data_IF_000215147853
#
_entry.id   IF_000215147853
#
_cell.length_a   1.000
_cell.length_b   1.000
_cell.length_c   1.000
_cell.angle_alpha   90.00
_cell.angle_beta   90.00
_cell.angle_gamma   90.00
#
_symmetry.space_group_name_H-M   'P 1'
#
loop_
_entity.id
_entity.type
_entity.pdbx_description
1 polymer ?
#
# COMPACT_ATOMS: atom_id res chain seq x y z
N UNK A 1 39.19 17.25 6.27
CA UNK A 1 38.08 16.24 6.59
C UNK A 1 37.37 15.51 7.61
N UNK A 2 38.07 16.00 9.28
CA UNK A 2 37.41 16.36 9.84
C UNK A 2 35.95 17.29 9.92
N UNK A 3 36.04 18.41 9.59
CA UNK A 3 34.74 19.57 9.26
C UNK A 3 33.50 18.23 8.72
N UNK A 4 33.64 17.51 7.96
CA UNK A 4 32.61 16.91 7.21
C UNK A 4 32.38 15.96 8.06
N UNK A 5 33.15 14.95 8.87
CA UNK A 5 32.86 14.15 9.80
C UNK A 5 31.79 14.78 10.92
N UNK A 6 32.29 15.72 11.16
CA UNK A 6 31.41 16.68 12.16
C UNK A 6 30.26 16.72 12.28
N UNK A 7 29.92 17.46 10.67
CA UNK A 7 28.78 17.72 10.24
C UNK A 7 27.91 16.77 10.21
N UNK A 8 28.56 15.55 9.51
CA UNK A 8 27.75 14.34 9.31
C UNK A 8 27.13 13.79 10.32
N UNK A 9 28.02 14.08 11.66
CA UNK A 9 27.84 13.92 13.26
C UNK A 9 26.41 14.50 13.60
N UNK A 10 26.66 15.69 13.47
CA UNK A 10 25.72 16.85 13.57
C UNK A 10 24.41 16.88 12.93
N UNK A 11 24.21 16.49 12.31
CA UNK A 11 23.10 16.03 11.12
C UNK A 11 22.14 14.42 11.79
N UNK A 12 23.10 13.49 11.72
CA UNK A 12 22.90 12.65 12.30
C UNK A 12 22.05 12.54 13.76
N UNK A 13 22.49 13.50 14.49
CA UNK A 13 22.20 13.69 16.25
C UNK A 13 21.01 14.50 16.02
N UNK A 14 20.88 15.54 14.83
CA UNK A 14 19.77 15.99 14.47
C UNK A 14 18.24 15.22 13.72
N UNK A 15 18.82 14.05 13.09
CA UNK A 15 17.72 13.20 12.66
C UNK A 15 17.04 12.99 13.47
N UNK A 16 17.93 12.03 14.91
CA UNK A 16 17.61 11.61 15.85
C UNK A 16 16.96 11.50 17.09
N UNK A 17 16.81 13.22 16.71
CA UNK A 17 16.82 14.16 17.87
C UNK A 17 15.14 14.34 17.70
N UNK A 18 14.73 14.12 16.43
CA UNK A 18 13.19 14.89 15.96
C UNK A 18 12.61 13.77 16.07
N UNK A 19 11.43 13.87 16.92
CA UNK A 19 10.49 12.51 16.16
C UNK A 19 9.90 12.25 15.10
N UNK A 20 9.80 13.13 14.18
CA UNK A 20 9.20 13.30 13.08
C UNK A 20 10.20 12.07 11.86
N UNK A 21 11.34 12.62 12.44
CA UNK A 21 12.82 11.83 11.21
C UNK A 21 12.49 10.64 11.65
N UNK A 22 12.16 10.43 13.13
CA UNK A 22 12.31 8.47 13.52
C UNK A 22 11.21 8.06 12.89
N UNK A 23 10.01 8.85 13.08
CA UNK A 23 9.14 8.24 12.75
C UNK A 23 8.89 7.48 10.67
N UNK A 24 9.53 9.20 10.05
CA UNK A 24 9.99 8.80 8.74
C UNK A 24 10.94 7.50 8.31
N UNK A 25 12.15 7.39 8.90
CA UNK A 25 13.02 6.30 8.96
C UNK A 25 11.70 5.18 9.54
N UNK A 26 11.66 4.92 10.20
CA UNK A 26 11.33 3.69 10.49
C UNK A 26 9.95 3.11 9.61
N UNK A 27 9.24 4.28 8.42
CA UNK A 27 8.24 3.86 7.71
C UNK A 27 8.88 3.37 6.62
N UNK A 28 9.82 4.29 6.35
CA UNK A 28 10.88 3.48 5.13
C UNK A 28 11.63 2.39 5.34
N UNK A 29 12.25 2.12 6.32
CA UNK A 29 12.69 0.65 6.94
C UNK A 29 11.45 -0.17 6.43
N UNK A 30 10.39 -0.09 6.88
CA UNK A 30 9.25 -0.78 6.87
C UNK A 30 8.38 -1.59 5.42
N UNK A 31 8.60 -0.25 4.56
CA UNK A 31 8.70 -0.13 3.23
C UNK A 31 9.60 -0.80 2.45
N UNK A 32 10.63 -1.02 3.08
CA UNK A 32 12.04 -1.92 2.36
C UNK A 32 11.53 -3.13 2.72
N UNK A 33 11.31 -3.76 3.88
CA UNK A 33 11.00 -5.10 4.76
C UNK A 33 9.84 -5.94 3.42
N UNK A 34 9.35 -4.91 3.40
CA UNK A 34 7.70 -5.49 2.75
C UNK A 34 8.08 -5.38 0.96
N UNK A 35 9.05 -4.25 0.61
CA UNK A 35 9.40 -5.01 -0.84
C UNK A 35 10.40 -5.90 -1.07
N UNK A 36 11.47 -6.07 -0.11
CA UNK A 36 11.94 -7.79 0.57
C UNK A 36 11.13 -8.80 0.18
N UNK A 37 9.85 -9.22 0.92
CA UNK A 37 8.94 -10.16 0.83
C UNK A 37 8.63 -10.41 -0.71
N UNK A 38 8.07 -9.23 -1.26
CA UNK A 38 7.60 -9.00 -2.89
C UNK A 38 8.95 -10.58 -3.40
N UNK A 39 9.95 -10.75 -3.31
CA UNK A 39 10.63 -11.31 -3.80
C UNK A 39 10.63 -13.17 -4.14
N UNK A 40 9.33 -13.17 -2.64
CA UNK A 40 9.73 -14.66 -2.34
C UNK A 40 7.84 -15.00 -3.08
N UNK A 41 7.62 -14.21 -3.93
CA UNK A 41 6.23 -14.74 -4.50
C UNK A 41 6.45 -15.17 -5.52
N UNK A 42 5.62 -16.66 -5.57
CA UNK A 42 5.99 -17.50 -6.22
C UNK A 42 4.33 -17.23 -7.14
N UNK A 43 4.40 -17.07 -8.45
CA UNK A 43 3.53 -16.81 -9.70
C UNK A 43 3.04 -17.82 -10.30
N UNK A 44 1.71 -18.63 -10.23
CA UNK A 44 1.24 -19.52 -11.39
C UNK A 44 0.37 -19.06 -12.15
N UNK A 45 0.29 -19.89 -12.89
CA UNK A 45 -0.59 -19.14 -13.87
C UNK A 45 -2.50 -19.12 -13.38
N UNK A 46 -2.48 -20.30 -12.80
CA UNK A 46 -3.98 -20.62 -11.94
C UNK A 46 -4.12 -19.01 -10.70
N UNK A 47 -2.85 -18.72 -10.54
CA UNK A 47 -3.23 -17.56 -9.58
C UNK A 47 -2.87 -16.30 -9.96
N UNK A 48 -2.39 -15.75 -10.82
CA UNK A 48 -2.23 -14.83 -11.66
C UNK A 48 -3.86 -14.59 -12.19
N UNK A 49 -4.39 -15.77 -12.79
CA UNK A 49 -6.07 -15.68 -13.14
C UNK A 49 -6.68 -15.20 -12.40
N UNK A 50 -6.63 -16.06 -11.01
CA UNK A 50 -7.65 -15.61 -9.50
C UNK A 50 -7.51 -14.10 -9.08
N UNK A 51 -6.05 -14.10 -9.28
CA UNK A 51 -6.06 -12.10 -8.71
C UNK A 51 -6.41 -11.76 -9.96
N UNK A 52 -6.72 -11.84 -11.17
CA UNK A 52 -7.34 -10.90 -11.79
C UNK A 52 -8.76 -10.78 -11.71
N UNK A 53 -9.33 -12.15 -12.05
CA UNK A 53 -11.03 -11.76 -11.41
C UNK A 53 -11.01 -11.21 -9.85
N UNK A 54 -10.45 -11.08 -9.00
CA UNK A 54 -10.67 -10.38 -7.60
C UNK A 54 -10.23 -8.78 -7.99
N UNK A 55 -9.73 -8.40 -8.75
CA UNK A 55 -8.83 -7.35 -9.50
C UNK A 55 -10.28 -6.78 -9.88
N UNK A 56 -10.95 -7.43 -10.68
CA UNK A 56 -12.04 -6.89 -11.56
C UNK A 56 -13.20 -6.79 -10.62
N UNK A 57 -13.51 -8.01 -9.83
CA UNK A 57 -14.47 -8.12 -8.54
C UNK A 57 -14.34 -6.34 -8.12
N UNK A 58 -13.48 -6.30 -7.37
CA UNK A 58 -12.68 -4.92 -6.19
C UNK A 58 -13.51 -3.71 -7.31
N UNK A 59 -12.77 -3.71 -8.32
CA UNK A 59 -13.04 -2.79 -9.23
C UNK A 59 -14.64 -2.47 -9.13
N UNK A 60 -15.38 -3.60 -9.65
CA UNK A 60 -16.69 -3.60 -10.17
C UNK A 60 -17.55 -2.81 -8.46
N UNK A 61 -17.27 -3.73 -7.43
CA UNK A 61 -17.54 -3.56 -5.91
C UNK A 61 -16.77 -1.67 -6.00
N UNK A 62 -16.10 -0.88 -6.49
CA UNK A 62 -15.48 0.21 -5.70
C UNK A 62 -16.32 0.80 -6.58
N UNK A 63 -17.09 0.49 -7.90
CA UNK A 63 -17.97 1.80 -8.66
C UNK A 63 -19.55 1.94 -8.43
N UNK A 64 -19.51 0.63 -7.25
CA UNK A 64 -20.68 0.56 -6.50
C UNK A 64 -20.48 1.39 -5.43
N UNK A 65 -20.81 2.78 -5.85
CA UNK A 65 -21.12 3.49 -4.43
C UNK A 65 -22.17 3.47 -3.64
N UNK A 66 -22.35 3.22 -2.35
CA UNK A 66 -23.62 3.50 -1.33
C UNK A 66 -23.85 5.07 -0.83
N UNK A 67 -22.76 5.30 -0.50
CA UNK A 67 -23.21 6.89 -0.12
C UNK A 67 -21.29 7.29 0.02
N UNK A 68 -21.91 8.95 -0.55
CA UNK A 68 -20.93 9.48 -0.65
C UNK A 68 -20.89 11.05 0.47
N UNK A 69 -19.62 10.56 1.43
CA UNK A 69 -19.65 11.45 2.53
C UNK A 69 -19.24 12.84 2.63
N UNK A 70 -20.04 13.75 2.90
CA UNK A 70 -19.99 15.08 2.83
C UNK A 70 -18.31 15.68 3.44
N UNK A 71 -18.23 16.97 2.64
CA UNK A 71 -16.71 17.22 2.40
C UNK A 71 -15.64 16.59 1.74
N UNK A 72 -16.04 15.73 1.24
CA UNK A 72 -15.11 14.36 0.18
C UNK A 72 -13.98 13.97 1.43
N UNK A 73 -14.30 13.76 2.46
CA UNK A 73 -14.19 12.60 3.43
C UNK A 73 -14.14 11.28 2.35
N UNK A 74 -14.34 10.79 1.72
CA UNK A 74 -14.41 9.37 1.01
C UNK A 74 -16.05 8.85 0.47
N UNK A 75 -15.93 7.76 0.42
CA UNK A 75 -17.31 7.02 -0.04
C UNK A 75 -16.99 5.84 0.50
N UNK A 76 -18.45 4.93 0.91
CA UNK A 76 -18.66 4.17 1.41
C UNK A 76 -19.10 3.20 0.14
N UNK A 77 -17.85 2.25 -0.05
CA UNK A 77 -18.30 1.44 -1.89
C UNK A 77 -18.78 -0.07 -0.54
N UNK A 78 -19.43 -0.57 -1.86
CA UNK A 78 -20.06 -2.44 -1.24
C UNK A 78 -18.83 -3.00 -0.39
N UNK A 79 -17.63 -2.61 0.08
CA UNK A 79 -16.65 -3.77 0.44
C UNK A 79 -15.80 -4.07 -0.76
N UNK A 80 -15.19 -2.90 -1.66
CA UNK A 80 -13.67 -3.37 -2.91
C UNK A 80 -12.81 -3.76 -2.00
N UNK A 81 -12.79 -3.96 -0.77
CA UNK A 81 -11.56 -4.46 -0.37
C UNK A 81 -11.87 -6.03 0.29
N UNK A 82 -12.67 -7.01 -0.01
CA UNK A 82 -13.56 -8.01 0.25
C UNK A 82 -12.59 -9.17 -0.82
N UNK A 83 -12.84 -8.56 -1.79
CA UNK A 83 -12.35 -9.74 -3.00
C UNK A 83 -10.87 -9.46 -2.76
N UNK A 84 -9.83 -8.56 -2.12
CA UNK A 84 -8.69 -8.29 -2.31
C UNK A 84 -8.26 -9.66 -0.99
N UNK A 85 -9.36 -9.16 0.02
CA UNK A 85 -8.81 -9.89 1.29
C UNK A 85 -9.08 -11.32 1.25
N UNK A 86 -10.07 -12.13 0.40
CA UNK A 86 -10.12 -13.08 -0.07
C UNK A 86 -8.74 -13.59 -0.31
N UNK A 87 -8.36 -13.40 -1.76
CA UNK A 87 -6.81 -13.53 -2.37
C UNK A 87 -5.85 -13.83 -0.73
N UNK A 88 -5.52 -13.06 -0.06
CA UNK A 88 -4.76 -12.82 1.04
C UNK A 88 -5.10 -13.79 1.97
N UNK A 89 -6.06 -14.43 2.60
CA UNK A 89 -6.50 -15.60 3.23
C UNK A 89 -6.11 -17.22 2.83
N UNK A 90 -7.02 -16.85 0.94
CA UNK A 90 -6.36 -18.27 0.48
C UNK A 90 -5.00 -18.59 0.34
N UNK A 91 -4.11 -17.13 -0.34
CA UNK A 91 -3.06 -17.29 -0.57
C UNK A 91 -1.83 -16.90 -0.09
N UNK A 92 -2.03 -16.66 1.17
CA UNK A 92 -1.48 -15.42 1.97
C UNK A 92 -0.45 -14.19 1.80
N UNK A 93 -0.39 -13.71 2.67
CA UNK A 93 0.09 -12.29 2.66
C UNK A 93 1.12 -11.72 1.49
N UNK A 94 1.91 -12.33 1.33
CA UNK A 94 2.68 -12.16 -0.10
C UNK A 94 1.57 -11.82 -1.14
N UNK A 95 0.55 -12.75 -1.37
CA UNK A 95 0.19 -12.53 -2.95
C UNK A 95 -1.23 -11.39 -2.66
N UNK A 96 -1.47 -11.70 -1.51
CA UNK A 96 -2.59 -10.69 -0.90
C UNK A 96 -1.98 -9.47 -0.90
N UNK A 97 -0.80 -9.17 -0.51
CA UNK A 97 -0.39 -7.76 -0.71
C UNK A 97 0.24 -6.70 -2.21
N UNK A 98 0.65 -8.22 -2.93
CA UNK A 98 0.73 -7.79 -4.03
C UNK A 98 -0.92 -7.32 -5.11
N UNK A 99 -1.49 -8.26 -4.54
CA UNK A 99 -3.11 -8.09 -5.43
C UNK A 99 -3.46 -6.74 -4.90
N UNK A 100 -3.64 -6.08 -3.40
CA UNK A 100 -3.89 -5.25 -3.18
C UNK A 100 -3.08 -3.70 -3.79
N UNK A 101 -1.69 -4.01 -3.86
CA UNK A 101 -0.79 -2.88 -4.69
C UNK A 101 -1.61 -2.68 -5.90
N UNK A 102 -1.82 -3.81 -6.77
CA UNK A 102 -2.48 -3.72 -7.67
C UNK A 102 -3.45 -3.22 -8.14
N UNK A 103 -4.24 -3.64 -6.90
CA UNK A 103 -5.72 -2.63 -7.11
C UNK A 103 -5.65 -1.19 -6.55
N UNK A 104 -4.74 -1.15 -6.17
CA UNK A 104 -4.40 0.57 -5.82
C UNK A 104 -3.96 1.45 -7.24
N UNK A 105 -3.38 0.93 -7.88
CA UNK A 105 -3.02 1.38 -9.35
C UNK A 105 -4.13 1.26 -10.11
N UNK A 106 -4.74 0.70 -9.93
CA UNK A 106 -6.18 0.47 -10.40
C UNK A 106 -7.07 1.67 -9.94
N UNK A 107 -7.37 1.79 -9.03
CA UNK A 107 -7.95 2.81 -8.17
C UNK A 107 -7.33 3.99 -8.54
N UNK A 108 -6.36 4.51 -8.54
CA UNK A 108 -5.42 5.41 -8.66
C UNK A 108 -6.05 6.02 -10.57
N UNK A 109 -6.18 4.76 -11.62
CA UNK A 109 -6.31 5.27 -12.62
C UNK A 109 -8.16 5.63 -12.86
N UNK A 110 -8.75 5.01 -12.00
CA UNK A 110 -10.48 5.46 -12.34
C UNK A 110 -10.58 6.41 -11.22
N UNK A 111 -10.27 6.30 -10.24
CA UNK A 111 -10.61 7.63 -8.84
C UNK A 111 -9.21 8.50 -8.94
N UNK A 112 -8.98 9.36 -9.82
CA UNK A 112 -7.36 9.79 -9.34
C UNK A 112 -7.79 11.43 -8.17
N UNK A 113 -6.98 11.51 -7.69
CA UNK A 113 -7.64 12.70 -6.96
C UNK A 113 -5.14 12.79 -6.34
N UNK A 114 -4.97 13.13 -7.30
CA UNK A 114 -3.29 14.04 -7.73
C UNK A 114 -2.73 15.08 -6.77
N UNK A 115 -2.76 15.42 -5.66
CA UNK A 115 -1.97 16.69 -4.97
C UNK A 115 -0.44 16.67 -4.51
N UNK A 116 0.15 15.92 -4.64
CA UNK A 116 1.41 15.58 -4.25
C UNK A 116 2.32 14.09 -4.71
N UNK A 117 3.12 14.07 -5.46
CA UNK A 117 3.52 12.33 -6.23
C UNK A 117 3.58 11.51 -4.36
N UNK A 118 4.57 12.56 -3.42
CA UNK A 118 4.30 11.14 -2.12
C UNK A 118 2.96 11.03 -1.28
N UNK A 119 2.13 11.97 -1.69
CA UNK A 119 0.34 11.73 -1.65
C UNK A 119 -0.39 10.37 -1.83
N UNK A 120 0.15 11.14 -3.25
CA UNK A 120 -0.27 9.69 -4.64
C UNK A 120 0.07 7.76 -3.78
N UNK A 121 1.70 7.27 -3.28
CA UNK A 121 1.87 6.74 -2.97
C UNK A 121 1.19 5.97 -1.50
N UNK A 122 0.85 7.47 -0.79
CA UNK A 122 0.12 6.82 0.59
C UNK A 122 -1.73 6.98 0.61
N UNK A 123 -2.18 7.21 -0.83
CA UNK A 123 -3.47 7.09 -0.54
C UNK A 123 -3.62 5.89 -1.66
N UNK A 124 -2.95 5.72 -2.68
CA UNK A 124 -3.28 4.34 -3.23
C UNK A 124 -2.68 3.12 -3.19
N UNK A 125 -1.29 3.00 -3.64
CA UNK A 125 -0.85 1.22 -3.71
C UNK A 125 -0.16 0.98 -2.27
N UNK A 126 -0.22 1.46 -1.61
CA UNK A 126 0.25 1.63 0.01
C UNK A 126 -1.01 0.97 1.05
N UNK A 127 -1.51 1.90 1.43
CA UNK A 127 -3.01 1.20 1.68
C UNK A 127 -3.57 -0.03 1.51
N UNK A 128 -3.32 -0.11 -0.01
CA UNK A 128 -4.39 -1.60 -0.64
C UNK A 128 -3.27 -2.67 -0.29
N UNK A 129 -1.95 -2.51 -0.40
CA UNK A 129 -1.11 -3.24 -0.10
C UNK A 129 -1.19 -3.99 1.07
N UNK A 130 -1.24 -3.17 2.59
CA UNK A 130 -1.59 -3.40 3.73
C UNK A 130 -2.81 -4.12 3.79
N UNK A 131 -3.43 -3.79 3.20
CA UNK A 131 -4.65 -4.74 3.10
C UNK A 131 -4.11 -5.91 3.28
N UNK A 132 -3.56 -6.73 2.37
CA UNK A 132 -2.76 -7.99 2.00
C UNK A 132 -2.10 -8.51 3.20
N UNK A 133 -2.04 -7.84 4.58
CA UNK A 133 -1.50 -7.93 5.46
C UNK A 133 -2.23 -9.02 6.58
N UNK A 134 -3.43 -8.72 6.24
CA UNK A 134 -4.57 -9.57 6.58
C UNK A 134 -4.02 -11.42 6.18
N UNK A 135 -3.30 -11.90 5.39
CA UNK A 135 -3.37 -13.06 5.23
C UNK A 135 -1.83 -13.63 6.18
N UNK A 136 -1.77 -13.03 7.28
CA UNK A 136 -1.01 -13.38 8.10
C UNK A 136 -2.10 -14.00 9.37
N UNK A 137 -3.37 -14.00 9.11
CA UNK A 137 -4.09 -13.91 10.15
C UNK A 137 -5.06 -15.65 9.96
#
# INVERSE_FOLDING_TARGET
>A
MENFINTLRESFSEILKSPLSLATLLGVIILILTFIRFKKIKLDSKIMARIGIALALATILHLVKIVDLPNGAGSINLGSMVPILLIAFIYGPEIGMLTGFLFGIIYLIISPYILHPIQVLFDYPLPFMAVGLAGYF
#
